data_IF_414950945959
#
_entry.id   IF_414950945959
#
_cell.length_a   1.000
_cell.length_b   1.000
_cell.length_c   1.000
_cell.angle_alpha   90.00
_cell.angle_beta   90.00
_cell.angle_gamma   90.00
#
_symmetry.space_group_name_H-M   'P 1'
#
loop_
_entity.id
_entity.type
_entity.pdbx_description
1 polymer ?
#
# COMPACT_ATOMS: atom_id res chain seq x y z
N UNK A 1 12.63 18.14 14.00
CA UNK A 1 13.77 16.18 14.18
C UNK A 1 14.85 16.28 13.74
N UNK A 2 16.30 16.35 13.77
CA UNK A 2 17.07 15.89 13.07
C UNK A 2 17.33 14.69 13.29
N UNK A 3 18.33 14.11 12.13
CA UNK A 3 18.62 12.72 12.21
C UNK A 3 19.21 12.00 13.36
N UNK A 4 19.78 12.86 13.81
CA UNK A 4 20.77 12.37 15.45
C UNK A 4 19.36 12.13 16.33
N UNK A 5 18.69 12.73 16.82
CA UNK A 5 17.71 13.09 17.61
C UNK A 5 16.87 11.78 17.24
N UNK A 6 16.17 11.53 16.07
CA UNK A 6 15.41 10.50 15.43
C UNK A 6 16.19 9.37 16.07
N UNK A 7 17.27 8.91 15.51
CA UNK A 7 18.37 7.68 16.21
C UNK A 7 18.28 7.86 17.57
N UNK A 8 18.43 8.46 18.24
CA UNK A 8 18.36 8.34 19.80
C UNK A 8 16.88 8.33 20.23
N UNK A 9 16.20 8.66 19.55
CA UNK A 9 14.08 8.41 19.95
C UNK A 9 13.86 7.00 20.00
N UNK A 10 14.56 6.35 18.49
CA UNK A 10 14.31 5.30 18.43
C UNK A 10 14.85 3.88 18.87
N UNK A 11 16.41 4.17 19.27
CA UNK A 11 16.66 3.33 20.22
C UNK A 11 16.77 3.64 21.87
N UNK A 12 16.29 4.78 22.34
CA UNK A 12 15.33 4.77 23.12
C UNK A 12 14.54 3.89 24.06
N UNK A 13 14.23 3.37 25.12
CA UNK A 13 13.69 2.39 25.78
C UNK A 13 12.73 3.38 26.80
N UNK A 14 11.19 3.27 26.18
CA UNK A 14 10.26 3.81 26.78
C UNK A 14 9.71 2.95 27.71
N UNK A 15 8.40 3.60 28.78
CA UNK A 15 8.16 2.87 29.88
C UNK A 15 7.32 1.87 29.67
N UNK A 16 7.04 1.15 28.10
CA UNK A 16 6.19 -0.06 28.11
C UNK A 16 7.52 -0.95 27.97
N UNK A 17 8.07 -0.93 27.07
CA UNK A 17 9.47 -1.84 26.75
C UNK A 17 9.98 -1.97 28.55
N UNK A 18 10.21 -1.00 29.34
CA UNK A 18 10.80 -1.68 30.62
C UNK A 18 9.83 -2.35 31.08
N UNK A 19 8.83 -2.41 31.14
CA UNK A 19 7.84 -3.09 31.42
C UNK A 19 8.11 -5.24 31.04
N UNK A 20 7.85 -4.45 29.48
CA UNK A 20 7.70 -5.80 28.89
C UNK A 20 9.05 -6.58 28.89
N UNK A 21 9.85 -5.99 29.40
CA UNK A 21 11.28 -6.30 29.55
C UNK A 21 11.79 -7.06 30.80
N UNK A 22 11.06 -6.91 31.62
CA UNK A 22 10.70 -7.53 33.25
C UNK A 22 9.83 -8.42 33.32
N UNK A 23 8.54 -8.49 32.29
CA UNK A 23 7.71 -9.61 32.64
C UNK A 23 7.56 -10.31 31.54
N UNK A 24 8.02 -10.27 30.34
CA UNK A 24 7.58 -10.73 29.22
C UNK A 24 6.30 -10.58 28.29
N UNK A 25 5.56 -10.13 29.00
CA UNK A 25 3.95 -10.08 28.75
C UNK A 25 3.88 -8.80 27.91
N UNK A 26 2.94 -8.66 26.63
CA UNK A 26 2.90 -7.33 25.87
C UNK A 26 1.96 -6.49 26.80
N UNK A 27 2.08 -5.46 26.51
CA UNK A 27 2.00 -4.42 27.12
C UNK A 27 1.04 -3.84 25.80
N UNK A 28 -0.43 -3.35 25.46
CA UNK A 28 -1.23 -2.69 24.53
C UNK A 28 -0.92 -1.12 24.86
N UNK A 29 0.38 -0.52 24.13
CA UNK A 29 0.26 1.14 24.54
C UNK A 29 -0.63 2.06 23.86
N UNK A 30 -1.71 1.47 22.98
CA UNK A 30 -2.64 1.91 21.97
C UNK A 30 -4.08 2.03 22.93
N UNK A 31 -4.36 1.09 23.81
CA UNK A 31 -5.60 1.24 24.62
C UNK A 31 -5.08 1.81 25.71
N UNK A 32 -5.83 3.10 25.86
CA UNK A 32 -5.98 3.92 27.27
C UNK A 32 -7.07 3.17 27.98
N UNK A 33 -6.64 2.21 28.90
CA UNK A 33 -7.53 1.12 30.27
C UNK A 33 -8.58 2.54 30.93
N UNK A 34 -8.07 3.75 31.04
CA UNK A 34 -8.95 4.71 31.69
C UNK A 34 -9.84 5.38 31.08
N UNK A 35 -10.39 5.41 29.75
CA UNK A 35 -11.47 6.23 29.65
C UNK A 35 -12.54 4.69 28.93
N UNK A 36 -12.11 3.37 27.75
CA UNK A 36 -13.21 3.09 27.74
C UNK A 36 -13.13 0.94 28.08
N UNK A 37 -13.24 0.65 29.16
CA UNK A 37 -13.06 -0.52 29.39
C UNK A 37 -13.96 -1.12 28.68
N UNK A 38 -14.58 -1.53 27.54
CA UNK A 38 -16.04 -1.86 27.47
C UNK A 38 -16.06 -2.03 25.99
N UNK A 39 -14.64 -2.08 25.09
CA UNK A 39 -14.96 -1.97 23.56
C UNK A 39 -13.60 -3.19 23.33
N UNK A 40 -13.70 -4.28 23.98
CA UNK A 40 -12.76 -5.27 23.47
C UNK A 40 -13.45 -5.74 21.86
N UNK A 41 -12.51 -5.34 20.82
CA UNK A 41 -12.54 -5.16 19.21
C UNK A 41 -12.57 -6.61 19.04
N UNK A 42 -13.45 -7.55 19.13
CA UNK A 42 -13.17 -9.43 19.17
C UNK A 42 -13.66 -9.44 17.51
N UNK A 43 -12.60 -10.41 16.95
CA UNK A 43 -12.56 -10.56 15.46
C UNK A 43 -14.00 -11.41 15.25
N UNK A 44 -15.38 -11.01 14.63
CA UNK A 44 -16.24 -12.33 15.30
C UNK A 44 -15.95 -13.63 14.33
N UNK A 45 -15.29 -13.50 13.31
CA UNK A 45 -14.91 -14.95 12.91
C UNK A 45 -14.06 -15.69 13.41
N UNK A 46 -13.08 -15.30 13.59
CA UNK A 46 -11.54 -15.80 14.57
C UNK A 46 -11.61 -15.69 15.55
N UNK A 47 -12.20 -14.82 16.58
CA UNK A 47 -12.24 -14.63 18.17
C UNK A 47 -10.90 -14.10 18.60
N UNK A 48 -9.96 -13.11 17.95
CA UNK A 48 -9.12 -12.73 18.14
C UNK A 48 -9.30 -11.04 18.00
N UNK A 49 -7.99 -10.65 19.01
CA UNK A 49 -8.58 -9.02 18.87
C UNK A 49 -8.23 -8.50 17.53
N UNK A 50 -9.26 -7.63 17.45
CA UNK A 50 -8.83 -6.63 16.10
C UNK A 50 -8.73 -5.11 16.33
N UNK A 51 -8.03 -4.86 15.31
CA UNK A 51 -7.52 -3.33 15.64
C UNK A 51 -8.52 -2.55 14.62
N UNK A 52 -9.54 -1.67 15.39
CA UNK A 52 -10.29 -0.57 14.52
C UNK A 52 -9.37 0.71 14.21
N UNK A 53 -9.44 1.16 12.95
CA UNK A 53 -8.78 2.15 12.57
C UNK A 53 -8.93 3.52 13.01
N UNK A 54 -10.09 3.97 14.14
CA UNK A 54 -10.74 5.08 14.66
C UNK A 54 -10.08 4.92 16.32
N UNK A 55 -8.68 4.11 16.59
CA UNK A 55 -7.99 3.94 17.07
C UNK A 55 -6.33 4.99 16.62
N UNK A 56 -6.49 4.67 15.63
CA UNK A 56 -5.19 5.49 14.88
C UNK A 56 -5.88 6.97 14.40
N UNK A 57 -6.86 7.00 13.63
CA UNK A 57 -7.13 8.29 12.66
C UNK A 57 -7.90 8.81 13.34
N UNK A 58 -7.34 9.70 14.32
CA UNK A 58 -8.16 10.93 14.87
C UNK A 58 -8.12 12.40 13.99
N UNK A 59 -9.12 13.00 14.10
CA UNK A 59 -9.42 14.36 13.90
C UNK A 59 -9.12 14.33 12.40
N UNK A 60 -9.52 13.27 11.03
CA UNK A 60 -8.92 13.56 10.09
C UNK A 60 -7.46 13.49 9.67
N UNK A 61 -6.77 12.45 10.81
CA UNK A 61 -5.63 11.86 10.28
C UNK A 61 -5.55 10.78 9.78
N UNK A 62 -4.53 10.55 8.50
CA UNK A 62 -4.94 9.63 7.37
C UNK A 62 -3.58 8.63 7.66
N UNK A 63 -2.51 8.92 8.31
CA UNK A 63 -0.95 8.56 8.37
C UNK A 63 -0.88 8.60 9.67
N UNK A 64 -0.53 7.13 10.40
CA UNK A 64 -0.65 7.19 11.73
C UNK A 64 1.07 5.94 11.46
N UNK A 65 2.12 6.57 12.99
CA UNK A 65 3.28 6.05 12.39
C UNK A 65 3.53 5.71 14.00
N UNK A 66 4.27 4.75 14.07
CA UNK A 66 4.54 4.02 15.71
C UNK A 66 6.00 3.19 15.58
N UNK A 67 6.66 3.30 17.00
CA UNK A 67 8.00 2.37 17.01
C UNK A 67 7.44 1.45 17.56
N UNK A 68 7.62 -0.20 16.75
CA UNK A 68 7.06 -0.69 17.59
C UNK A 68 7.59 -1.50 18.92
N UNK A 69 7.03 -1.91 20.15
CA UNK A 69 7.50 -2.00 21.60
C UNK A 69 8.41 -2.86 21.61
N UNK A 70 9.64 -3.58 21.79
CA UNK A 70 10.25 -4.61 22.00
C UNK A 70 9.86 -5.29 23.15
N UNK A 71 10.55 -6.41 23.13
CA UNK A 71 11.05 -7.54 24.57
C UNK A 71 10.00 -8.25 25.05
N UNK A 72 8.30 -8.13 23.76
CA UNK A 72 7.44 -8.96 23.87
C UNK A 72 6.77 -9.19 22.97
N UNK A 73 5.80 -10.83 22.48
CA UNK A 73 5.16 -10.47 21.78
C UNK A 73 4.45 -9.81 21.42
N UNK A 74 4.03 -9.32 20.26
CA UNK A 74 2.43 -8.92 19.63
C UNK A 74 1.78 -10.51 19.27
N UNK A 75 0.09 -10.50 19.74
CA UNK A 75 -0.21 -11.13 19.56
C UNK A 75 -0.94 -11.19 18.25
N UNK A 76 -1.29 -12.31 17.93
CA UNK A 76 -1.80 -12.74 16.36
C UNK A 76 -3.04 -11.75 16.38
N UNK A 77 -3.59 -10.61 15.40
CA UNK A 77 -4.42 -9.81 15.58
C UNK A 77 -4.55 -9.52 13.84
N UNK A 78 -5.99 -9.26 12.96
CA UNK A 78 -6.25 -8.25 11.59
C UNK A 78 -6.34 -6.94 12.52
N UNK A 79 -6.37 -6.04 11.08
CA UNK A 79 -6.91 -4.47 11.42
C UNK A 79 -8.01 -3.86 10.09
N UNK A 80 -7.91 -2.85 10.58
CA UNK A 80 -9.20 -2.27 9.44
C UNK A 80 -8.57 -1.10 8.64
N UNK A 81 -7.08 -1.34 8.42
CA UNK A 81 -6.56 -0.35 7.91
C UNK A 81 -5.38 -1.03 6.77
N UNK A 82 -4.29 -0.60 6.25
CA UNK A 82 -3.03 -0.56 5.58
C UNK A 82 -1.81 -0.40 6.61
N UNK A 83 -0.86 -1.45 6.78
CA UNK A 83 0.38 -1.67 7.21
C UNK A 83 1.19 -1.75 6.58
N UNK A 84 2.08 -0.70 6.78
CA UNK A 84 3.56 -1.07 6.27
C UNK A 84 4.29 -1.56 7.62
N UNK A 85 4.90 -2.08 7.39
CA UNK A 85 6.15 -2.55 8.51
C UNK A 85 7.28 -2.38 8.32
N UNK A 86 8.11 -1.76 8.50
CA UNK A 86 9.85 -1.24 8.27
C UNK A 86 10.38 -1.73 8.99
N UNK A 87 11.43 -2.85 8.99
CA UNK A 87 12.64 -2.43 9.79
C UNK A 87 13.23 -2.06 9.70
N UNK A 88 13.66 -0.70 10.46
CA UNK A 88 14.49 0.41 10.46
C UNK A 88 16.35 -0.22 11.34
N UNK A 89 16.19 -1.34 12.02
CA UNK A 89 17.71 -1.53 11.99
C UNK A 89 17.12 -3.13 12.50
N UNK A 90 18.20 -4.19 12.80
CA UNK A 90 18.17 -5.55 13.33
C UNK A 90 17.08 -6.32 12.28
N UNK A 91 16.19 -7.28 12.80
CA UNK A 91 15.45 -8.02 12.48
C UNK A 91 14.25 -8.28 12.83
N UNK A 92 12.86 -8.70 12.13
CA UNK A 92 11.89 -8.89 12.83
C UNK A 92 11.07 -10.67 12.16
N UNK A 93 10.75 -10.89 13.17
CA UNK A 93 9.97 -12.55 12.86
C UNK A 93 8.01 -12.14 12.92
N UNK A 94 8.04 -12.05 12.12
CA UNK A 94 6.55 -12.14 11.67
C UNK A 94 5.76 -13.15 11.19
N UNK A 95 4.59 -13.59 11.81
CA UNK A 95 4.04 -15.07 11.53
C UNK A 95 2.14 -14.06 10.30
N UNK A 96 2.19 -14.13 9.22
CA UNK A 96 0.92 -13.96 8.56
C UNK A 96 0.46 -14.90 7.74
N UNK A 97 -0.77 -14.89 8.18
CA UNK A 97 -1.50 -15.89 8.01
C UNK A 97 -1.36 -17.38 8.36
N UNK A 98 -0.56 -17.34 9.70
CA UNK A 98 0.24 -18.85 10.39
C UNK A 98 1.23 -18.95 9.43
N UNK A 99 1.83 -17.90 8.39
CA UNK A 99 2.96 -18.34 7.98
C UNK A 99 4.17 -17.71 8.39
N UNK A 100 5.34 -17.94 8.93
CA UNK A 100 6.37 -17.58 9.45
C UNK A 100 7.46 -16.88 8.25
N UNK A 101 7.75 -15.73 8.35
CA UNK A 101 8.40 -14.46 8.01
C UNK A 101 9.10 -13.69 8.15
N UNK A 102 10.65 -13.81 7.72
CA UNK A 102 11.84 -13.72 8.33
C UNK A 102 11.87 -11.73 7.49
N UNK A 103 12.31 -11.08 8.27
CA UNK A 103 12.45 -9.49 7.77
C UNK A 103 13.67 -9.31 8.51
N UNK A 104 14.69 -8.66 7.47
CA UNK A 104 15.39 -7.96 7.98
C UNK A 104 15.74 -6.26 7.74
N UNK A 105 16.92 -5.59 8.53
CA UNK A 105 16.85 -3.92 8.45
C UNK A 105 17.04 -3.84 6.61
N UNK A 106 16.10 -3.21 6.84
CA UNK A 106 15.78 -2.30 5.42
C UNK A 106 14.32 -3.34 4.44
N UNK A 107 14.10 -4.31 5.07
CA UNK A 107 12.96 -4.58 4.28
C UNK A 107 11.70 -4.14 5.05
N UNK A 108 10.39 -4.15 4.08
CA UNK A 108 9.11 -3.67 4.11
C UNK A 108 7.98 -4.69 4.01
N UNK A 109 7.34 -5.00 4.90
CA UNK A 109 5.67 -6.07 5.05
C UNK A 109 4.87 -4.91 4.58
N UNK A 110 4.15 -5.18 3.57
CA UNK A 110 3.11 -4.58 2.95
C UNK A 110 1.45 -5.08 3.66
N UNK A 111 1.06 -4.98 4.87
CA UNK A 111 -0.35 -6.26 4.93
C UNK A 111 -1.55 -4.83 4.53
N UNK A 112 -2.53 -5.48 4.05
CA UNK A 112 -3.48 -5.54 3.76
C UNK A 112 -4.09 -5.36 4.77
N UNK A 113 -5.88 -4.79 4.66
CA UNK A 113 -6.53 -5.03 5.74
C UNK A 113 -7.38 -6.41 5.91
N UNK A 114 -7.66 -6.58 7.31
CA UNK A 114 -8.28 -8.27 7.51
C UNK A 114 -7.00 -9.40 7.71
N UNK A 115 -5.87 -9.30 7.18
CA UNK A 115 -4.53 -9.67 7.16
C UNK A 115 -4.59 -10.46 8.74
N UNK A 116 -4.09 -11.42 9.23
CA UNK A 116 -3.99 -12.07 10.89
C UNK A 116 -2.40 -12.04 10.60
N UNK A 117 -1.84 -11.45 11.47
CA UNK A 117 -0.46 -11.39 12.01
C UNK A 117 -0.05 -10.91 13.47
N UNK A 118 1.12 -11.89 13.62
CA UNK A 118 1.71 -11.46 14.84
C UNK A 118 3.47 -11.26 15.01
N UNK A 119 3.90 -10.62 16.00
CA UNK A 119 5.32 -10.31 15.64
C UNK A 119 5.96 -11.18 17.10
N UNK A 120 6.62 -11.68 16.61
CA UNK A 120 7.70 -12.43 18.21
C UNK A 120 8.83 -11.17 18.53
N UNK A 121 8.74 -11.61 19.89
CA UNK A 121 9.80 -10.58 20.41
C UNK A 121 10.93 -9.68 20.08
N UNK A 122 10.66 -8.42 19.62
CA UNK A 122 11.71 -8.42 19.41
C UNK A 122 13.31 -7.34 19.99
N UNK A 123 14.26 -8.01 19.68
CA UNK A 123 15.74 -8.06 21.06
C UNK A 123 15.99 -6.45 20.93
N UNK A 124 16.72 -5.93 21.94
CA UNK A 124 17.02 -4.72 22.05
C UNK A 124 17.49 -3.57 20.74
N UNK A 125 18.29 -4.38 19.83
CA UNK A 125 19.53 -3.74 18.44
C UNK A 125 18.05 -3.61 17.21
N UNK A 126 16.81 -4.79 17.48
CA UNK A 126 15.98 -4.94 16.90
C UNK A 126 14.93 -3.21 16.43
N UNK A 127 14.32 -2.48 15.75
CA UNK A 127 13.76 -1.54 15.51
C UNK A 127 12.75 -1.93 14.48
N UNK A 128 11.39 -1.85 14.90
CA UNK A 128 10.07 -1.97 13.68
C UNK A 128 9.86 -0.52 13.85
N UNK A 129 9.27 -0.40 12.34
CA UNK A 129 8.40 0.80 12.79
C UNK A 129 7.49 0.47 11.58
N UNK A 130 5.82 0.87 12.39
CA UNK A 130 4.15 0.85 11.69
C UNK A 130 4.12 1.65 11.15
N UNK A 131 3.83 1.60 10.29
CA UNK A 131 3.19 2.67 9.29
C UNK A 131 1.92 2.71 9.04
N UNK A 132 0.87 2.79 9.58
CA UNK A 132 -0.10 3.01 9.07
C UNK A 132 -1.09 4.05 8.51
N UNK A 133 -2.12 3.29 7.04
CA UNK A 133 -2.51 4.42 6.19
C UNK A 133 -4.10 4.01 6.52
N UNK A 134 -4.67 4.91 6.47
CA UNK A 134 -6.34 4.82 5.87
C UNK A 134 -6.53 4.54 4.95
N UNK A 135 -7.30 3.93 4.54
CA UNK A 135 -7.94 3.33 3.27
C UNK A 135 -7.99 4.45 2.72
N UNK A 136 -8.87 5.64 2.71
CA UNK A 136 -9.73 6.89 2.07
C UNK A 136 -8.33 7.72 1.82
N UNK A 137 -7.24 7.43 1.90
CA UNK A 137 -6.81 8.46 1.87
C UNK A 137 -5.64 7.90 0.30
N UNK A 138 -5.76 6.37 0.42
CA UNK A 138 -4.95 5.98 -0.62
C UNK A 138 -5.12 6.18 -2.04
N UNK A 139 -6.47 6.54 -2.58
CA UNK A 139 -6.93 6.40 -4.31
C UNK A 139 -6.15 7.90 -4.47
N UNK A 140 -5.72 8.67 -3.55
CA UNK A 140 -5.81 10.19 -3.60
C UNK A 140 -4.07 10.06 -3.73
N UNK A 141 -3.11 9.18 -3.04
CA UNK A 141 -1.86 8.93 -3.05
C UNK A 141 -1.52 8.48 -4.11
N UNK A 142 -2.23 7.22 -5.11
CA UNK A 142 -1.85 6.67 -6.09
C UNK A 142 -2.41 7.01 -7.45
N UNK A 143 -3.17 7.63 -7.59
CA UNK A 143 -4.15 7.94 -8.44
C UNK A 143 -3.71 9.18 -9.16
N UNK A 144 -3.13 10.28 -8.14
CA UNK A 144 -2.67 11.41 -8.93
C UNK A 144 -1.18 11.54 -9.48
N UNK A 145 -1.16 10.91 -10.88
CA UNK A 145 0.20 10.81 -11.38
C UNK A 145 1.03 9.39 -11.25
N UNK A 146 0.77 8.21 -11.60
CA UNK A 146 1.06 7.13 -12.68
C UNK A 146 1.42 7.37 -13.99
N UNK A 147 2.30 8.60 -14.06
CA UNK A 147 2.40 8.43 -15.66
C UNK A 147 3.23 7.26 -15.53
N UNK A 148 2.59 6.87 -17.12
CA UNK A 148 3.26 5.65 -17.94
C UNK A 148 3.95 4.05 -17.03
N UNK A 149 3.91 3.81 -15.69
CA UNK A 149 4.04 2.69 -14.75
C UNK A 149 3.06 1.85 -14.64
N UNK A 150 1.95 1.24 -15.06
CA UNK A 150 1.04 0.35 -14.40
C UNK A 150 1.71 -0.45 -14.56
N UNK A 151 3.01 -1.28 -13.82
CA UNK A 151 3.62 -2.17 -13.08
C UNK A 151 2.62 -2.75 -12.78
N UNK A 152 2.88 -4.60 -12.68
CA UNK A 152 1.76 -5.26 -11.74
C UNK A 152 2.28 -5.31 -10.58
N UNK A 153 3.01 -4.86 -9.77
CA UNK A 153 2.93 -4.10 -8.54
C UNK A 153 1.90 -2.96 -7.94
N UNK A 154 1.78 -1.94 -8.99
CA UNK A 154 0.82 -0.81 -9.46
C UNK A 154 -0.62 -1.63 -8.58
N UNK A 155 -0.55 -2.76 -9.63
CA UNK A 155 -1.74 -3.53 -9.90
C UNK A 155 -2.69 -3.88 -8.77
N UNK A 156 -1.56 -4.19 -7.76
CA UNK A 156 -1.51 -5.53 -6.86
C UNK A 156 -1.73 -4.43 -5.41
N UNK A 157 -0.83 -3.81 -5.41
CA UNK A 157 -1.00 -2.36 -4.42
C UNK A 157 -2.41 -1.89 -4.20
N UNK A 158 -2.94 -1.79 -5.83
CA UNK A 158 -3.89 -0.97 -5.83
C UNK A 158 -4.89 -1.77 -5.86
N UNK A 159 -4.93 -2.89 -5.58
CA UNK A 159 -5.48 -4.10 -5.43
C UNK A 159 -6.24 -4.39 -4.13
N UNK A 160 -4.91 -3.88 -3.16
CA UNK A 160 -5.22 -4.35 -1.67
C UNK A 160 -5.77 -2.68 -0.92
N UNK A 161 -6.24 -2.00 -2.10
CA UNK A 161 -6.37 -0.87 -1.62
C UNK A 161 -7.78 -0.42 -2.03
N UNK A 162 -8.50 -1.65 -2.74
CA UNK A 162 -9.89 -1.26 -3.36
C UNK A 162 -11.03 -2.08 -2.34
N UNK A 163 -11.77 -2.06 -1.88
CA UNK A 163 -13.01 -1.92 -1.20
C UNK A 163 -13.35 -3.21 -1.26
N UNK A 164 -13.55 -3.31 -2.25
CA UNK A 164 -14.13 -4.89 -3.03
C UNK A 164 -13.11 -6.22 -3.14
N UNK A 165 -11.52 -6.40 -3.15
CA UNK A 165 -10.92 -7.54 -2.62
C UNK A 165 -10.94 -8.29 -1.43
N UNK A 166 -10.56 -9.45 -1.51
CA UNK A 166 -10.67 -10.21 -0.68
C UNK A 166 -9.80 -10.30 0.67
N UNK A 167 -9.11 -8.69 0.68
CA UNK A 167 -8.25 -8.23 1.41
C UNK A 167 -7.43 -9.18 2.61
N UNK A 168 -6.57 -10.47 1.77
CA UNK A 168 -5.63 -11.43 2.87
C UNK A 168 -4.45 -11.77 2.47
N UNK A 169 -4.10 -10.22 1.68
CA UNK A 169 -2.91 -10.21 0.89
C UNK A 169 -1.60 -9.31 1.70
N UNK A 170 -0.32 -9.99 1.59
CA UNK A 170 0.53 -9.40 1.74
C UNK A 170 2.04 -9.24 0.89
N UNK A 171 2.45 -8.37 0.50
CA UNK A 171 3.56 -7.88 -0.42
C UNK A 171 4.81 -7.62 0.45
N UNK A 172 6.01 -8.33 0.17
CA UNK A 172 7.72 -8.27 0.87
C UNK A 172 8.34 -7.06 -0.39
N UNK A 173 9.11 -6.48 0.20
CA UNK A 173 10.35 -5.78 -0.58
C UNK A 173 11.33 -5.94 0.79
N UNK A 174 12.15 -6.52 -0.24
CA UNK A 174 13.71 -6.60 0.10
C UNK A 174 14.56 -5.10 -0.29
N UNK A 175 14.98 -4.09 0.48
CA UNK A 175 15.62 -2.79 0.09
C UNK A 175 16.61 -2.65 0.78
N UNK A 176 17.00 -3.45 1.44
CA UNK A 176 18.54 -3.53 1.65
C UNK A 176 19.41 -2.78 0.88
N UNK A 177 20.13 -3.26 -0.32
CA UNK A 177 20.41 -3.24 -1.58
C UNK A 177 20.27 -1.48 -2.21
N UNK A 178 19.09 -1.23 -1.59
CA UNK A 178 18.52 0.49 -2.36
C UNK A 178 18.79 1.81 -1.10
N UNK A 179 19.97 2.03 -0.70
CA UNK A 179 19.83 3.07 0.47
C UNK A 179 18.77 4.19 0.00
N UNK A 180 18.91 4.25 -0.77
CA UNK A 180 18.05 5.76 -1.03
C UNK A 180 16.63 5.79 -0.44
N UNK A 181 15.90 4.46 -0.24
CA UNK A 181 14.70 4.27 0.47
C UNK A 181 15.02 4.32 2.02
N UNK A 182 15.53 3.73 2.50
CA UNK A 182 16.51 4.20 3.81
C UNK A 182 16.60 6.03 4.05
N UNK A 183 16.82 6.38 3.63
CA UNK A 183 17.00 7.87 3.76
C UNK A 183 15.76 8.55 3.30
N UNK A 184 15.38 8.18 2.57
CA UNK A 184 13.17 8.29 2.65
C UNK A 184 12.58 8.22 3.88
N UNK A 185 12.50 6.65 4.41
CA UNK A 185 12.03 6.89 5.61
C UNK A 185 12.66 7.58 6.39
N UNK A 186 14.02 7.72 6.55
CA UNK A 186 14.33 8.79 7.71
C UNK A 186 13.63 10.09 8.14
N UNK A 187 13.91 10.77 6.19
CA UNK A 187 13.12 11.85 5.94
C UNK A 187 11.81 11.98 6.59
N UNK A 188 10.88 10.91 5.94
CA UNK A 188 9.68 10.95 6.84
C UNK A 188 9.22 10.68 8.47
N UNK A 189 9.83 9.98 9.01
CA UNK A 189 10.48 9.74 10.30
C UNK A 189 10.60 11.06 11.10
N UNK A 190 11.46 12.34 10.47
CA UNK A 190 12.39 12.79 11.04
C UNK A 190 10.99 13.95 10.65
N UNK A 191 9.78 14.17 9.77
CA UNK A 191 9.15 14.76 9.57
C UNK A 191 7.73 14.76 10.34
N UNK A 192 7.13 13.40 10.42
CA UNK A 192 6.50 13.33 11.74
C UNK A 192 6.64 13.23 13.07
N UNK A 193 8.17 13.49 13.87
CA UNK A 193 7.91 13.79 15.07
C UNK A 193 8.89 15.14 15.12
N UNK A 194 8.83 16.07 14.06
CA UNK A 194 8.79 17.65 13.82
C UNK A 194 7.85 18.30 14.77
N UNK A 195 6.80 17.88 14.62
CA UNK A 195 5.41 18.76 15.19
C UNK A 195 5.32 20.22 13.96
N UNK A 196 6.11 20.41 13.23
CA UNK A 196 6.24 21.42 12.17
C UNK A 196 5.09 21.58 11.24
N UNK A 197 4.80 23.03 11.20
CA UNK A 197 3.54 23.20 10.29
C UNK A 197 3.63 22.54 8.87
N UNK A 198 2.45 22.04 8.36
CA UNK A 198 2.25 21.50 7.41
C UNK A 198 2.82 20.36 6.96
N UNK A 199 3.38 19.08 8.03
CA UNK A 199 3.30 17.96 8.28
C UNK A 199 2.77 17.28 7.47
N UNK A 200 1.22 17.43 7.82
CA UNK A 200 0.11 16.43 6.60
C UNK A 200 1.04 16.19 5.08
N UNK A 201 0.81 17.37 4.77
CA UNK A 201 1.35 17.74 3.05
C UNK A 201 2.64 16.77 2.91
N UNK A 202 3.54 17.20 4.17
CA UNK A 202 4.65 16.79 3.26
C UNK A 202 4.86 15.18 3.98
N UNK A 203 4.16 14.86 4.90
CA UNK A 203 3.97 13.03 4.90
C UNK A 203 3.06 12.24 4.11
N UNK A 204 2.37 12.59 3.52
CA UNK A 204 2.10 12.11 2.09
C UNK A 204 3.06 12.26 0.90
N UNK A 205 3.73 13.35 0.50
CA UNK A 205 4.77 13.73 -0.47
C UNK A 205 5.78 12.64 -0.11
N UNK A 206 6.37 11.98 0.78
CA UNK A 206 7.45 11.27 1.40
C UNK A 206 7.07 9.82 1.25
N UNK A 207 5.26 9.89 1.64
CA UNK A 207 5.07 7.91 1.48
C UNK A 207 5.06 7.77 0.17
N UNK A 208 4.53 8.79 -0.52
CA UNK A 208 4.01 8.75 -1.85
C UNK A 208 5.88 8.51 -2.74
N UNK A 209 6.78 8.93 -2.45
CA UNK A 209 8.52 8.47 -3.04
C UNK A 209 8.86 7.43 -2.07
N UNK A 210 8.49 6.93 -1.21
CA UNK A 210 8.53 5.68 -0.38
C UNK A 210 7.78 4.97 -1.59
N UNK A 211 7.07 4.68 -1.64
CA UNK A 211 6.10 3.81 -2.26
C UNK A 211 6.49 3.52 -4.20
N UNK A 212 6.81 4.93 -4.13
CA UNK A 212 7.27 4.55 -5.84
C UNK A 212 8.48 3.97 -5.64
N UNK A 213 9.59 4.05 -5.01
CA UNK A 213 10.47 3.56 -4.89
C UNK A 213 10.74 2.23 -4.82
N UNK A 214 9.33 1.56 -4.01
CA UNK A 214 8.99 0.10 -3.77
C UNK A 214 8.58 -0.48 -4.70
N UNK A 215 7.61 0.19 -5.31
CA UNK A 215 7.60 -0.02 -6.91
C UNK A 215 8.58 -0.57 -8.04
N UNK A 216 9.70 0.49 -7.70
CA UNK A 216 10.71 0.53 -8.38
C UNK A 216 11.58 -0.56 -8.41
N UNK A 217 11.84 -0.72 -6.99
CA UNK A 217 12.75 -2.47 -6.37
C UNK A 217 11.93 -3.05 -6.65
N UNK A 218 10.75 -3.31 -7.02
CA UNK A 218 10.11 -4.41 -7.29
C UNK A 218 10.09 -5.35 -8.59
N UNK A 219 9.82 -3.98 -9.53
CA UNK A 219 10.33 -4.45 -10.68
C UNK A 219 11.81 -4.94 -10.98
N UNK A 220 12.40 -4.41 -10.42
CA UNK A 220 13.56 -5.01 -10.45
C UNK A 220 14.44 -5.95 -10.08
N UNK A 221 13.86 -6.42 -9.40
CA UNK A 221 13.92 -8.04 -8.80
C UNK A 221 12.83 -9.01 -9.53
N UNK A 222 11.90 -8.81 -10.34
CA UNK A 222 11.30 -9.50 -10.97
C UNK A 222 12.05 -9.67 -12.35
N UNK A 223 12.81 -8.68 -12.47
CA UNK A 223 13.94 -8.49 -14.11
C UNK A 223 15.31 -9.65 -13.39
N UNK A 224 15.63 -9.73 -12.45
CA UNK A 224 16.50 -10.51 -11.84
C UNK A 224 16.26 -11.83 -11.98
N UNK A 225 15.23 -12.41 -11.74
CA UNK A 225 14.67 -13.67 -11.12
C UNK A 225 15.32 -14.68 -12.58
N UNK A 226 15.91 -15.81 -12.99
CA UNK A 226 16.14 -16.42 -13.68
C UNK A 226 14.98 -16.97 -13.81
N UNK A 227 13.92 -17.42 -15.42
CA UNK A 227 13.49 -18.25 -15.46
C UNK A 227 11.63 -18.26 -15.00
N UNK A 228 11.02 -17.21 -14.65
CA UNK A 228 9.74 -17.73 -15.30
C UNK A 228 9.38 -18.36 -16.18
N UNK A 229 8.77 -19.50 -16.49
CA UNK A 229 8.43 -19.63 -17.66
C UNK A 229 7.46 -19.38 -18.24
N UNK A 230 7.00 -17.50 -17.54
CA UNK A 230 5.89 -16.82 -18.26
C UNK A 230 6.41 -15.42 -17.82
N UNK A 231 6.69 -14.62 -18.89
CA UNK A 231 6.81 -12.85 -18.66
C UNK A 231 5.89 -12.26 -18.80
N UNK A 232 5.18 -12.28 -17.29
CA UNK A 232 3.89 -11.26 -17.12
C UNK A 232 4.34 -9.56 -17.12
N UNK A 233 5.46 -9.36 -16.83
CA UNK A 233 5.87 -8.00 -16.81
C UNK A 233 6.14 -7.24 -18.16
N UNK A 234 6.71 -8.45 -19.29
CA UNK A 234 6.88 -7.64 -20.36
C UNK A 234 5.42 -7.77 -21.19
N UNK A 235 4.18 -8.89 -20.59
CA UNK A 235 3.22 -8.83 -20.81
C UNK A 235 2.07 -7.27 -20.85
N UNK A 236 2.45 -7.08 -19.48
CA UNK A 236 1.75 -5.97 -18.83
C UNK A 236 2.33 -4.37 -18.93
N UNK A 237 3.41 -4.69 -20.04
CA UNK A 237 4.12 -3.10 -20.15
C UNK A 237 3.45 -3.19 -21.90
N UNK A 238 3.53 -4.45 -22.48
CA UNK A 238 2.73 -4.37 -23.90
C UNK A 238 0.99 -3.71 -24.03
N UNK A 239 0.87 -4.36 -22.30
CA UNK A 239 -0.72 -3.71 -22.07
C UNK A 239 -1.05 -2.16 -21.88
N UNK A 240 -0.10 -1.83 -21.43
CA UNK A 240 0.48 -0.68 -20.95
C UNK A 240 0.81 0.59 -22.35
N UNK A 241 0.96 -0.19 -22.93
CA UNK A 241 1.61 0.34 -24.38
C UNK A 241 0.96 0.77 -25.33
N UNK A 242 -0.18 -0.10 -25.73
CA UNK A 242 -1.10 -0.97 -26.11
C UNK A 242 -2.30 -0.74 -26.29
N UNK A 243 -2.90 0.08 -24.69
CA UNK A 243 -4.36 0.14 -24.18
C UNK A 243 -5.39 0.04 -25.08
N UNK A 244 -5.36 1.75 -26.34
CA UNK A 244 -6.01 1.76 -26.75
C UNK A 244 -7.04 0.62 -27.62
N UNK A 245 -6.18 -0.34 -28.08
CA UNK A 245 -6.97 -1.28 -28.77
C UNK A 245 -6.54 -2.58 -28.99
N UNK A 246 -5.82 -2.97 -27.49
CA UNK A 246 -5.00 -4.45 -27.36
C UNK A 246 -5.95 -5.31 -27.18
N UNK A 247 -6.00 -6.30 -27.71
CA UNK A 247 -7.09 -7.74 -27.20
C UNK A 247 -5.99 -8.90 -26.22
N UNK A 248 -6.66 -9.90 -25.86
CA UNK A 248 -5.59 -11.10 -25.30
C UNK A 248 -5.31 -12.07 -26.04
N UNK A 249 -6.18 -11.76 -27.79
CA UNK A 249 -6.08 -12.66 -28.73
C UNK A 249 -4.38 -11.94 -29.19
N UNK A 250 -4.85 -10.73 -29.19
CA UNK A 250 -3.09 -10.25 -29.81
C UNK A 250 -2.14 -10.17 -28.91
N UNK A 251 -2.00 -10.27 -27.79
CA UNK A 251 -0.99 -10.73 -26.97
C UNK A 251 -0.73 -11.75 -26.80
N UNK A 252 -1.54 -12.64 -26.89
CA UNK A 252 -1.08 -14.11 -27.37
C UNK A 252 -0.36 -14.60 -28.35
N UNK A 253 -0.61 -13.68 -29.03
CA UNK A 253 0.03 -13.98 -30.47
C UNK A 253 1.29 -13.31 -30.61
N UNK A 254 1.56 -12.44 -29.70
CA UNK A 254 2.70 -11.07 -30.02
C UNK A 254 3.90 -12.11 -29.20
N UNK A 255 3.51 -12.66 -27.80
CA UNK A 255 4.29 -13.28 -26.92
C UNK A 255 4.30 -14.94 -27.34
N UNK A 256 3.69 -15.50 -28.37
CA UNK A 256 3.82 -16.88 -28.47
C UNK A 256 2.98 -17.81 -27.53
N UNK A 257 2.32 -17.20 -26.80
CA UNK A 257 1.57 -18.11 -26.14
C UNK A 257 -0.12 -18.03 -26.77
N UNK A 258 -0.55 -19.64 -25.78
CA UNK A 258 -2.05 -20.05 -26.53
C UNK A 258 -2.99 -18.70 -25.30
N UNK A 259 -4.12 -18.57 -25.88
CA UNK A 259 -4.68 -17.35 -25.70
C UNK A 259 -5.57 -17.58 -23.83
N UNK A 260 -5.63 -18.99 -23.39
CA UNK A 260 -6.28 -19.64 -22.45
C UNK A 260 -5.29 -19.76 -21.94
N UNK A 261 -3.92 -19.76 -22.15
CA UNK A 261 -2.59 -20.14 -20.84
C UNK A 261 -2.42 -19.32 -20.41
N UNK A 262 -2.37 -17.96 -21.53
CA UNK A 262 -2.18 -16.16 -20.87
C UNK A 262 -2.89 -16.00 -20.59
N UNK A 263 -4.35 -15.63 -20.18
CA UNK A 263 -4.95 -15.28 -19.58
C UNK A 263 -5.68 -16.25 -18.31
N UNK A 264 -5.45 -17.59 -18.10
CA UNK A 264 -5.08 -17.84 -16.80
C UNK A 264 -3.80 -17.54 -16.18
N UNK A 265 -2.50 -17.09 -16.75
CA UNK A 265 -1.25 -16.98 -16.48
C UNK A 265 -1.52 -15.56 -15.85
N UNK A 266 -1.99 -14.61 -16.56
CA UNK A 266 -1.99 -13.70 -15.60
C UNK A 266 -2.80 -13.17 -14.57
N UNK A 267 -4.07 -13.94 -14.92
CA UNK A 267 -4.95 -14.27 -13.61
C UNK A 267 -3.65 -14.95 -12.49
N UNK A 268 -3.39 -15.76 -12.41
CA UNK A 268 -2.55 -16.64 -11.63
C UNK A 268 -1.42 -15.60 -10.71
N UNK A 269 -1.04 -14.68 -11.78
CA UNK A 269 0.07 -14.01 -11.51
C UNK A 269 -0.27 -12.82 -10.55
N UNK A 270 -1.44 -12.16 -11.18
CA UNK A 270 -2.01 -10.74 -10.96
C UNK A 270 -3.30 -10.56 -9.72
N UNK A 271 -4.10 -12.02 -9.83
CA UNK A 271 -5.45 -12.32 -9.16
C UNK A 271 -6.42 -11.51 -10.26
N UNK A 272 -6.37 -11.45 -11.51
CA UNK A 272 -6.97 -10.37 -12.13
C UNK A 272 -7.13 -10.90 -13.65
N UNK A 273 -8.01 -10.43 -14.06
CA UNK A 273 -8.23 -10.94 -15.57
C UNK A 273 -7.89 -10.05 -16.39
N UNK A 274 -7.28 -10.46 -17.96
CA UNK A 274 -6.98 -8.99 -18.91
C UNK A 274 -7.49 -8.30 -18.89
N UNK A 275 -9.25 -8.52 -19.21
CA UNK A 275 -10.75 -7.29 -19.22
C UNK A 275 -10.34 -6.26 -17.75
N UNK A 276 -9.60 -7.24 -16.68
CA UNK A 276 -9.60 -6.05 -15.45
C UNK A 276 -8.61 -4.94 -15.37
N UNK A 277 -7.57 -5.94 -15.72
CA UNK A 277 -6.07 -5.16 -15.53
C UNK A 277 -6.35 -3.75 -16.87
N UNK A 278 -7.07 -4.26 -17.98
CA UNK A 278 -7.07 -3.25 -19.23
C UNK A 278 -8.04 -1.95 -18.57
N UNK A 279 -9.16 -2.56 -18.41
CA UNK A 279 -10.10 -1.87 -17.34
C UNK A 279 -9.39 -0.55 -16.32
N UNK A 280 -8.74 -0.60 -15.51
CA UNK A 280 -7.98 -0.23 -14.71
C UNK A 280 -6.90 0.83 -14.79
N UNK A 281 -6.24 0.32 -16.34
CA UNK A 281 -5.44 0.92 -17.43
C UNK A 281 -5.94 2.02 -17.32
N UNK A 282 -7.36 1.93 -18.25
CA UNK A 282 -8.40 3.06 -18.88
C UNK A 282 -8.84 4.06 -17.49
N UNK A 283 -9.35 3.29 -16.75
CA UNK A 283 -9.65 4.59 -16.24
C UNK A 283 -8.43 5.31 -15.22
N UNK A 284 -7.46 4.55 -14.93
CA UNK A 284 -6.13 5.81 -14.89
C UNK A 284 -5.91 6.56 -15.72
N UNK A 285 -5.77 6.25 -16.90
CA UNK A 285 -5.69 7.87 -18.07
C UNK A 285 -6.77 8.85 -18.14
N UNK A 286 -8.00 8.14 -17.93
CA UNK A 286 -9.16 8.83 -17.68
C UNK A 286 -9.11 9.98 -16.91
N UNK A 287 -8.28 9.50 -15.39
CA UNK A 287 -8.29 9.99 -14.13
C UNK A 287 -7.53 11.39 -14.50
N UNK A 288 -6.16 11.18 -14.80
CA UNK A 288 -5.50 12.19 -15.29
C UNK A 288 -5.87 12.63 -16.45
N UNK A 289 -6.40 12.74 -17.45
CA UNK A 289 -7.01 13.46 -18.30
C UNK A 289 -7.94 14.28 -17.93
N UNK A 290 -8.85 14.00 -16.85
CA UNK A 290 -9.66 14.91 -15.86
C UNK A 290 -9.11 15.88 -15.00
N UNK A 291 -8.08 15.38 -14.75
CA UNK A 291 -7.28 16.56 -13.57
C UNK A 291 -6.55 17.21 -14.67
N UNK A 292 -5.55 16.95 -15.64
CA UNK A 292 -4.93 18.09 -16.59
C UNK A 292 -5.51 18.50 -17.40
N UNK A 293 -6.21 18.38 -17.89
CA UNK A 293 -6.75 19.03 -19.43
C UNK A 293 -8.88 19.21 -19.11
N UNK A 294 -8.99 20.11 -19.81
CA UNK A 294 -10.31 20.67 -19.90
C UNK A 294 -10.98 20.04 -21.28
N UNK A 295 -11.18 18.63 -21.82
CA UNK A 295 -11.34 18.26 -22.39
C UNK A 295 -12.86 17.78 -21.98
N UNK A 296 -13.74 17.43 -22.97
CA UNK A 296 -15.13 16.60 -22.67
C UNK A 296 -15.11 15.46 -22.23
N UNK A 297 -15.99 15.16 -21.86
CA UNK A 297 -16.31 14.12 -20.77
C UNK A 297 -15.78 12.45 -21.59
N UNK A 298 -16.81 12.95 -22.81
CA UNK A 298 -17.02 11.73 -24.22
C UNK A 298 -15.28 12.06 -24.84
N UNK A 299 -15.01 13.31 -24.86
CA UNK A 299 -13.12 13.05 -25.28
C UNK A 299 -12.35 12.62 -24.34
N UNK A 300 -12.57 12.89 -23.29
CA UNK A 300 -11.65 12.21 -21.82
C UNK A 300 -12.22 10.40 -22.42
N UNK A 301 -13.24 10.31 -22.41
CA UNK A 301 -13.58 8.25 -22.76
C UNK A 301 -13.06 8.20 -23.57
N UNK A 302 -12.81 8.94 -24.84
CA UNK A 302 -12.56 8.00 -26.32
C UNK A 302 -11.00 7.90 -26.06
N UNK A 303 -10.22 9.12 -25.67
CA UNK A 303 -8.73 9.16 -25.40
C UNK A 303 -8.35 7.77 -24.61
N UNK A 304 -9.28 7.75 -23.41
CA UNK A 304 -8.75 7.06 -22.28
C UNK A 304 -9.03 5.02 -23.10
N UNK A 305 -9.45 4.93 -24.56
CA UNK A 305 -9.48 3.96 -24.51
C UNK A 305 -11.42 3.08 -24.67
N UNK A 306 -11.90 3.91 -24.36
CA UNK A 306 -13.70 3.35 -23.90
C UNK A 306 -14.31 3.43 -25.34
N UNK A 307 -14.96 2.70 -25.67
CA UNK A 307 -15.65 2.58 -27.18
C UNK A 307 -17.16 3.50 -27.13
N UNK A 308 -17.69 3.15 -25.72
CA UNK A 308 -18.63 4.13 -25.15
C UNK A 308 -18.42 4.93 -24.46
N UNK A 309 -19.18 6.13 -24.16
CA UNK A 309 -19.27 7.34 -23.04
C UNK A 309 -19.97 6.43 -21.74
N UNK A 310 -20.76 5.96 -21.90
CA UNK A 310 -21.85 5.24 -20.84
C UNK A 310 -21.45 4.04 -20.54
N UNK A 311 -20.59 3.36 -21.42
CA UNK A 311 -19.71 2.76 -20.34
C UNK A 311 -19.30 3.36 -19.31
N UNK A 312 -17.83 3.47 -19.88
CA UNK A 312 -16.84 4.70 -18.96
C UNK A 312 -17.71 5.54 -18.14
N UNK A 313 -18.74 6.10 -17.92
CA UNK A 313 -19.50 6.79 -16.53
C UNK A 313 -20.09 5.36 -15.97
N UNK A 314 -20.43 4.41 -15.93
CA UNK A 314 -20.62 3.22 -15.31
C UNK A 314 -19.62 2.69 -14.82
N UNK A 315 -18.59 2.21 -14.88
CA UNK A 315 -17.47 2.25 -14.58
C UNK A 315 -16.58 3.15 -14.13
N UNK A 316 -16.85 4.26 -13.82
CA UNK A 316 -15.83 5.63 -13.64
C UNK A 316 -16.66 5.26 -12.12
N UNK A 317 -17.78 5.72 -11.88
CA UNK A 317 -18.89 5.43 -10.61
C UNK A 317 -18.97 4.35 -9.87
N UNK A 318 -18.53 3.22 -10.64
CA UNK A 318 -18.31 2.02 -9.69
C UNK A 318 -17.09 2.34 -9.26
N UNK A 319 -16.05 2.44 -9.57
CA UNK A 319 -14.74 2.36 -9.57
C UNK A 319 -14.25 3.75 -8.38
N UNK A 320 -14.79 4.83 -8.11
CA UNK A 320 -14.84 6.16 -7.82
C UNK A 320 -15.51 6.62 -6.78
N UNK A 321 -16.75 5.83 -6.46
CA UNK A 321 -18.34 6.33 -6.28
C UNK A 321 -18.59 7.50 -6.50
N UNK A 322 -18.08 8.56 -7.69
CA UNK A 322 -18.54 9.77 -8.23
C UNK A 322 -18.55 9.77 -9.57
N UNK A 323 -19.20 10.19 -10.04
CA UNK A 323 -18.97 10.90 -11.62
C UNK A 323 -17.62 11.74 -11.80
N UNK A 324 -17.43 10.97 -12.99
CA UNK A 324 -16.45 12.16 -14.05
C UNK A 324 -16.36 13.60 -14.06
N UNK A 325 -17.14 14.00 -14.03
CA UNK A 325 -18.11 15.35 -13.64
C UNK A 325 -17.37 15.84 -12.14
N UNK A 326 -17.80 14.91 -10.98
CA UNK A 326 -17.80 15.63 -9.73
C UNK A 326 -16.32 15.72 -9.29
N UNK A 327 -15.80 14.38 -9.69
CA UNK A 327 -13.98 14.09 -9.84
C UNK A 327 -13.34 14.75 -10.66
N UNK A 328 -13.83 15.90 -11.17
CA UNK A 328 -12.69 16.87 -11.98
C UNK A 328 -13.04 17.95 -11.21
N UNK A 329 -14.39 18.38 -10.59
CA UNK A 329 -15.00 19.42 -9.41
C UNK A 329 -14.18 19.48 -8.52
N UNK A 330 -14.31 18.15 -7.85
CA UNK A 330 -13.80 18.47 -6.51
C UNK A 330 -12.45 18.24 -6.72
N UNK A 331 -11.28 18.07 -7.59
CA UNK A 331 -10.12 18.24 -7.81
C UNK A 331 -9.85 19.86 -8.16
N UNK A 332 -10.78 20.92 -8.81
CA UNK A 332 -10.56 21.97 -9.00
C UNK A 332 -10.91 22.97 -7.21
N UNK A 333 -11.21 22.39 -6.91
CA UNK A 333 -11.44 23.05 -5.30
C UNK A 333 -10.60 22.96 -4.24
N UNK A 334 -9.87 21.45 -4.72
CA UNK A 334 -8.70 21.55 -3.78
C UNK A 334 -7.36 22.10 -4.35
N UNK A 335 -7.24 22.88 -5.19
CA UNK A 335 -6.31 23.63 -5.89
C UNK A 335 -6.46 25.41 -5.67
N UNK A 336 -7.33 25.60 -5.21
CA UNK A 336 -7.80 27.20 -4.88
C UNK A 336 -7.75 27.31 -3.40
N UNK A 337 -7.79 26.17 -2.31
CA UNK A 337 -7.25 26.55 -0.96
C UNK A 337 -5.92 26.29 -0.99
#
# INVERSE_FOLDING_TARGET
MNLKELEQYLYAVNAYEKKQRETGVSINDYVDYTHSPKQTYIDPGRHILRLPKNMFFQNGQNIFISKHNRFAPMQEHPHDFIELNYVYAGRCTEYINGKRVDLEAGDFCVLDRNVPHAIDPLGADDILINILINEETFPSLFMVKMENNSSLQAVILTDMFQKQSKHDRYVLFKTKQFPRVHLLVQLFLTEYWSEERQMRLFLTKYLKLIIMELMRIYSYDQLNRPNSAFDYEAVLNYIDDHYLGVTLSDLARNFGYNKNYLGNALKKATGRTFQAILLEKRLSIACSLLLNTDYSIELVAEKAGFNSSSYFFRQFKKRFNETPNDFRRGSVNQKKQ
#
